data_IF_094235834618
#
_entry.id   IF_094235834618
#
_cell.length_a   1.000
_cell.length_b   1.000
_cell.length_c   1.000
_cell.angle_alpha   90.00
_cell.angle_beta   90.00
_cell.angle_gamma   90.00
#
_symmetry.space_group_name_H-M   'P 1'
#
loop_
_entity.id
_entity.type
_entity.pdbx_description
1 polymer ?
#
# COMPACT_ATOMS: atom_id res chain seq x y z
N UNK A 1 -14.34 14.63 21.48
CA UNK A 1 -14.10 14.52 21.17
C UNK A 1 -13.63 13.85 20.39
N UNK A 2 -14.16 13.77 20.04
CA UNK A 2 -13.81 13.71 19.20
C UNK A 2 -13.12 14.01 18.34
N UNK A 3 -13.16 14.16 18.34
CA UNK A 3 -12.52 14.87 17.26
C UNK A 3 -11.34 14.11 17.20
N UNK A 4 -10.76 12.81 17.52
CA UNK A 4 -9.80 12.32 17.33
C UNK A 4 -9.84 11.52 16.10
N UNK A 5 -11.14 11.00 16.10
CA UNK A 5 -11.38 9.99 14.83
C UNK A 5 -10.83 10.61 13.73
N UNK A 6 -11.29 12.31 13.47
CA UNK A 6 -11.00 12.73 12.32
C UNK A 6 -9.44 12.80 11.80
N UNK A 7 -8.85 12.52 13.10
CA UNK A 7 -7.30 12.28 12.35
C UNK A 7 -6.47 10.77 11.94
N UNK A 8 -7.88 10.14 11.65
CA UNK A 8 -7.19 8.77 11.40
C UNK A 8 -8.08 8.46 10.06
N UNK A 9 -7.20 9.29 9.07
CA UNK A 9 -7.54 8.77 7.77
C UNK A 9 -7.07 7.36 7.22
N UNK A 10 -7.87 6.89 6.39
CA UNK A 10 -7.58 5.43 6.01
C UNK A 10 -6.44 5.69 4.88
N UNK A 11 -5.80 4.42 4.87
CA UNK A 11 -4.70 4.22 3.89
C UNK A 11 -5.35 4.16 2.66
N UNK A 12 -5.22 4.56 1.60
CA UNK A 12 -5.69 4.23 0.09
C UNK A 12 -4.65 3.14 0.22
N UNK A 13 -5.28 2.02 -1.08
CA UNK A 13 -4.05 0.89 -1.36
C UNK A 13 -4.74 0.88 -2.81
N UNK A 14 -3.45 0.83 -3.77
CA UNK A 14 -4.24 0.35 -5.26
C UNK A 14 -3.38 -0.17 -5.97
N UNK A 15 -3.51 -1.78 -6.39
CA UNK A 15 -2.98 -2.48 -7.21
C UNK A 15 -3.65 -2.87 -8.65
N UNK A 16 -3.44 -1.99 -9.58
CA UNK A 16 -4.36 -2.36 -10.78
C UNK A 16 -6.00 -1.34 -10.38
N UNK A 17 -6.52 -2.64 -11.00
CA UNK A 17 -7.93 -1.64 -10.85
C UNK A 17 -8.33 -1.73 -9.52
N UNK A 18 -7.80 -2.51 -8.77
CA UNK A 18 -8.49 -2.63 -7.03
C UNK A 18 -8.07 -1.48 -6.21
N UNK A 19 -8.62 -0.74 -5.35
CA UNK A 19 -8.76 0.30 -4.62
C UNK A 19 -9.07 -0.05 -3.11
N UNK A 20 -8.39 0.06 -2.49
CA UNK A 20 -9.01 -0.63 -1.19
C UNK A 20 -8.48 1.21 -0.10
N UNK A 21 -9.83 1.08 0.71
CA UNK A 21 -9.14 2.31 1.86
C UNK A 21 -9.11 1.27 3.00
N UNK A 22 -8.50 1.01 3.90
CA UNK A 22 -7.88 0.37 5.22
C UNK A 22 -6.90 1.42 6.17
N UNK A 23 -7.36 0.75 7.39
CA UNK A 23 -7.04 1.22 8.11
C UNK A 23 -5.26 0.60 8.58
N UNK A 24 -4.85 1.16 7.97
CA UNK A 24 -3.02 0.50 7.67
C UNK A 24 -2.10 1.25 8.71
N UNK A 25 -2.26 2.65 9.12
CA UNK A 25 -1.55 3.36 9.73
C UNK A 25 -0.68 2.58 11.03
N UNK A 26 1.14 2.82 11.00
CA UNK A 26 1.42 2.04 11.75
C UNK A 26 2.60 1.04 11.09
N UNK A 27 1.57 0.10 10.37
CA UNK A 27 2.30 -1.12 9.14
C UNK A 27 3.53 -0.80 8.39
N UNK A 28 4.11 -1.86 8.35
CA UNK A 28 5.57 -1.71 7.45
C UNK A 28 4.76 -1.73 5.82
N UNK A 29 4.99 -1.31 5.03
CA UNK A 29 5.11 -1.76 4.05
C UNK A 29 4.96 -3.20 3.50
N UNK A 30 5.55 -3.74 4.32
CA UNK A 30 5.99 -5.34 3.82
C UNK A 30 4.50 -6.40 4.42
N UNK A 31 4.39 -5.25 5.68
CA UNK A 31 3.22 -5.89 6.20
C UNK A 31 2.27 -5.84 6.05
N UNK A 32 1.75 -4.58 5.16
CA UNK A 32 0.63 -4.25 4.16
C UNK A 32 0.06 -5.50 2.79
N UNK A 33 1.82 -5.31 2.36
CA UNK A 33 2.13 -6.62 1.23
C UNK A 33 1.33 -8.06 2.08
N UNK A 34 1.76 -8.43 3.14
CA UNK A 34 1.94 -9.54 3.65
C UNK A 34 -0.08 -9.55 3.87
N UNK A 35 -0.72 -8.72 4.61
CA UNK A 35 -2.02 -8.75 4.80
C UNK A 35 -2.93 -8.60 3.58
N UNK A 36 -2.40 -8.09 2.07
CA UNK A 36 -3.52 -7.90 1.18
C UNK A 36 -2.77 -9.06 -0.05
N UNK A 37 -1.45 -9.42 0.18
CA UNK A 37 -1.14 -10.45 -1.23
C UNK A 37 -2.33 -11.82 -1.61
N UNK A 38 -3.11 -11.59 -0.70
CA UNK A 38 -3.45 -13.21 -0.49
C UNK A 38 -4.99 -12.52 -1.66
N UNK A 39 -5.48 -11.61 -0.74
CA UNK A 39 -6.48 -11.31 -1.21
C UNK A 39 -6.71 -10.25 -2.92
N UNK A 40 -5.28 -9.87 -2.81
CA UNK A 40 -5.53 -8.67 -4.49
C UNK A 40 -4.44 -9.86 -4.89
N UNK A 41 -3.80 -11.09 -4.64
CA UNK A 41 -2.34 -11.72 -5.60
C UNK A 41 -1.41 -10.20 -5.64
N UNK A 42 -1.05 -9.79 -5.00
CA UNK A 42 -0.16 -9.27 -5.30
C UNK A 42 1.54 -9.59 -5.52
N UNK A 43 2.23 -9.69 -6.58
CA UNK A 43 3.20 -10.57 -6.15
C UNK A 43 4.51 -9.93 -5.52
N UNK A 44 5.40 -10.87 -4.86
CA UNK A 44 5.86 -10.46 -4.35
C UNK A 44 7.41 -9.31 -4.72
N UNK A 45 7.45 -9.33 -5.83
CA UNK A 45 8.70 -8.51 -6.38
C UNK A 45 7.28 -7.40 -7.16
N UNK A 46 6.23 -6.98 -6.72
CA UNK A 46 6.06 -5.83 -7.16
C UNK A 46 6.44 -4.69 -6.58
N UNK A 47 6.64 -3.53 -7.36
CA UNK A 47 7.17 -2.28 -7.00
C UNK A 47 6.05 -1.55 -6.02
N UNK A 48 6.14 -0.93 -5.01
CA UNK A 48 5.96 -0.04 -4.06
C UNK A 48 5.65 1.37 -4.15
N UNK A 49 4.95 2.20 -4.29
CA UNK A 49 5.23 3.68 -4.19
C UNK A 49 4.19 4.12 -3.15
N UNK A 50 4.50 5.22 -2.30
CA UNK A 50 3.58 5.61 -1.81
C UNK A 50 3.88 7.20 -2.04
N UNK A 51 2.42 7.48 -1.71
CA UNK A 51 2.35 9.36 -2.31
C UNK A 51 2.84 9.71 -3.62
N UNK A 52 3.31 8.97 -4.20
CA UNK A 52 3.48 9.23 -5.90
C UNK A 52 5.36 8.91 -5.71
N UNK A 53 5.72 8.29 -4.56
CA UNK A 53 7.10 7.99 -4.50
C UNK A 53 7.77 6.57 -4.00
N UNK A 54 8.79 5.94 -4.74
CA UNK A 54 9.25 4.90 -4.68
C UNK A 54 9.44 4.81 -3.38
N UNK A 55 8.65 3.90 -2.63
CA UNK A 55 9.20 2.80 -0.97
C UNK A 55 10.08 1.95 -0.77
N UNK A 56 9.93 1.66 -0.03
CA UNK A 56 10.69 0.53 0.90
C UNK A 56 9.74 -0.37 1.25
N UNK A 57 10.43 -1.53 1.85
CA UNK A 57 9.50 -2.73 2.65
C UNK A 57 9.13 -1.78 4.02
N UNK A 58 10.19 -1.36 4.30
CA UNK A 58 10.37 -0.69 5.81
C UNK A 58 9.85 0.14 6.27
N UNK A 59 9.49 0.72 4.80
CA UNK A 59 8.28 2.22 5.50
C UNK A 59 7.27 1.79 6.18
N UNK A 60 7.12 2.77 7.61
CA UNK A 60 5.80 2.74 8.22
C UNK A 60 4.97 3.93 7.32
N UNK A 61 3.58 2.94 7.15
CA UNK A 61 2.72 3.46 6.73
C UNK A 61 2.29 4.51 7.52
N UNK A 62 1.74 5.87 7.20
CA UNK A 62 0.99 6.86 7.79
C UNK A 62 -0.57 7.38 7.79
N UNK A 63 -1.20 7.55 8.79
CA UNK A 63 -2.95 8.14 8.21
C UNK A 63 -2.64 8.90 7.15
N UNK A 64 -3.83 8.43 6.07
CA UNK A 64 -3.75 9.25 4.65
C UNK A 64 -3.05 8.86 3.68
N UNK A 65 -1.67 7.87 3.43
CA UNK A 65 -0.99 7.98 3.20
C UNK A 65 -2.01 6.94 1.66
N UNK A 66 -1.41 6.99 0.54
CA UNK A 66 -1.88 6.06 -0.69
C UNK A 66 -0.26 5.43 -0.88
N UNK A 67 -0.92 4.10 -1.09
CA UNK A 67 0.25 3.07 -1.53
C UNK A 67 -0.39 2.39 -2.71
N UNK A 68 0.37 2.71 -3.70
CA UNK A 68 0.41 2.02 -4.60
C UNK A 68 1.14 0.54 -5.45
N UNK A 69 0.57 -0.53 -5.45
CA UNK A 69 1.67 -1.95 -5.79
C UNK A 69 1.38 -1.67 -7.18
N UNK A 70 2.84 -2.16 -7.78
CA UNK A 70 2.68 -1.92 -9.10
C UNK A 70 3.46 -3.60 -9.68
N UNK A 71 2.74 -4.32 -10.76
CA UNK A 71 3.37 -5.14 -11.02
C UNK A 71 4.66 -4.65 -11.77
N UNK A 72 5.80 -5.90 -11.76
CA UNK A 72 6.97 -5.34 -12.31
C UNK A 72 7.02 -6.11 -13.88
N UNK A 73 6.38 -5.27 -15.34
CA UNK A 73 6.04 -5.68 -16.23
C UNK A 73 7.34 -6.06 -16.90
N UNK A 74 7.40 -6.72 -16.44
CA UNK A 74 8.81 -7.33 -17.06
C UNK A 74 9.41 -7.34 -18.22
N UNK A 75 9.00 -7.71 -18.11
CA UNK A 75 9.58 -7.17 -18.66
C UNK A 75 10.38 -8.05 -19.49
N UNK A 76 9.75 -8.26 -19.28
CA UNK A 76 10.46 -8.87 -19.94
C UNK A 76 10.54 -8.48 -21.53
N UNK A 77 10.93 -8.70 -20.97
CA UNK A 77 11.28 -8.61 -21.47
C UNK A 77 11.35 -9.00 -22.20
N UNK A 78 11.28 -9.27 -22.65
CA UNK A 78 11.16 -9.35 -22.90
C UNK A 78 11.28 -9.29 -23.60
#
# INVERSE_FOLDING_TARGET
MQALEATTAPTKVIYGVNELDLDLAGKTVRGVWQALSQVLNIPRDAAVSVNGERAGDDYVVRPGDEIEFQKQAGVKGR
#
